data_IF_425370742931
#
_entry.id   IF_425370742931
#
_cell.length_a   1.000
_cell.length_b   1.000
_cell.length_c   1.000
_cell.angle_alpha   90.00
_cell.angle_beta   90.00
_cell.angle_gamma   90.00
#
_symmetry.space_group_name_H-M   'P 1'
#
loop_
_entity.id
_entity.type
_entity.pdbx_description
1 polymer ?
#
# COMPACT_ATOMS: atom_id res chain seq x y z
N UNK A 1 18.62 -17.96 26.25
CA UNK A 1 17.18 -17.72 26.50
C UNK A 1 17.38 -15.96 25.96
N UNK A 2 18.34 -15.19 26.99
CA UNK A 2 18.57 -13.69 26.40
C UNK A 2 18.54 -13.53 25.36
N UNK A 3 19.25 -14.70 23.62
CA UNK A 3 19.17 -14.27 22.35
C UNK A 3 18.35 -13.70 21.66
N UNK A 4 17.62 -14.59 22.14
CA UNK A 4 15.96 -14.90 21.57
C UNK A 4 14.92 -13.70 21.54
N UNK A 5 15.05 -13.41 22.95
CA UNK A 5 14.33 -12.43 24.06
C UNK A 5 14.74 -11.26 23.44
N UNK A 6 16.46 -11.11 23.03
CA UNK A 6 17.09 -9.74 22.13
C UNK A 6 16.54 -9.64 20.95
N UNK A 7 16.31 -10.27 20.20
CA UNK A 7 15.50 -10.67 18.53
C UNK A 7 14.34 -10.24 18.64
N UNK A 8 13.27 -10.79 19.75
CA UNK A 8 12.18 -10.27 19.83
C UNK A 8 11.92 -9.25 20.20
N UNK A 9 12.78 -8.54 20.77
CA UNK A 9 12.53 -6.39 21.39
C UNK A 9 12.96 -5.53 20.05
N UNK A 10 14.26 -6.38 19.12
CA UNK A 10 14.59 -5.76 17.82
C UNK A 10 13.67 -5.92 17.24
N UNK A 11 12.76 -6.84 16.64
CA UNK A 11 11.65 -7.12 16.16
C UNK A 11 10.21 -5.95 16.06
N UNK A 12 10.04 -6.45 17.67
CA UNK A 12 8.55 -6.06 18.21
C UNK A 12 9.19 -4.44 18.44
N UNK A 13 9.99 -3.93 19.17
CA UNK A 13 10.11 -2.83 19.20
C UNK A 13 10.87 -1.85 18.92
N UNK A 14 11.76 -2.45 17.90
CA UNK A 14 12.60 -2.09 17.30
C UNK A 14 14.13 -1.32 18.12
N UNK A 15 14.64 -1.84 19.13
CA UNK A 15 15.54 -2.31 20.21
C UNK A 15 16.77 -2.40 18.79
N UNK A 16 17.91 -1.70 19.06
CA UNK A 16 19.07 -2.04 18.94
C UNK A 16 19.65 -3.12 19.82
N UNK A 17 20.34 -3.83 19.00
CA UNK A 17 21.42 -5.35 19.28
C UNK A 17 21.70 -4.62 21.23
N UNK A 18 22.80 -3.94 20.64
CA UNK A 18 23.24 -3.68 22.02
C UNK A 18 22.20 -2.88 23.43
N UNK A 19 21.02 -1.96 22.87
CA UNK A 19 20.26 -2.25 23.30
C UNK A 19 19.63 -3.21 24.23
N UNK A 20 19.18 -3.88 23.59
CA UNK A 20 18.84 -5.50 23.98
C UNK A 20 18.95 -5.70 25.35
N UNK A 21 20.66 -6.23 24.64
CA UNK A 21 21.56 -6.76 25.73
C UNK A 21 21.56 -5.97 27.18
N UNK A 22 21.80 -4.69 27.02
CA UNK A 22 21.92 -3.63 28.09
C UNK A 22 20.59 -4.00 29.30
N UNK A 23 19.35 -3.59 28.26
CA UNK A 23 18.12 -3.95 29.00
C UNK A 23 17.76 -5.64 29.70
N UNK A 24 18.60 -6.43 28.80
CA UNK A 24 18.66 -7.99 29.59
C UNK A 24 19.14 -7.92 30.35
N UNK A 25 20.46 -7.31 30.85
CA UNK A 25 21.51 -7.31 31.87
C UNK A 25 21.12 -6.25 33.15
N UNK A 26 20.29 -5.61 32.95
CA UNK A 26 19.31 -4.77 33.91
C UNK A 26 18.29 -5.45 34.72
N UNK A 27 17.85 -6.21 33.60
CA UNK A 27 16.49 -7.24 33.95
C UNK A 27 16.41 -8.84 34.80
N UNK A 28 18.02 -9.40 34.03
CA UNK A 28 18.78 -10.58 34.52
C UNK A 28 20.14 -10.44 34.15
N UNK A 29 20.90 -10.46 35.66
CA UNK A 29 22.81 -10.41 35.09
C UNK A 29 22.94 -11.29 34.48
N UNK A 30 24.05 -11.31 33.59
CA UNK A 30 24.49 -12.59 33.08
C UNK A 30 23.97 -13.07 32.10
N UNK A 31 22.70 -12.08 31.41
CA UNK A 31 22.27 -12.59 29.91
C UNK A 31 23.26 -11.95 28.62
N UNK A 32 22.69 -13.07 27.34
CA UNK A 32 23.83 -12.79 26.41
C UNK A 32 25.38 -12.59 26.78
N UNK A 33 25.92 -13.87 26.49
CA UNK A 33 27.80 -13.70 26.87
C UNK A 33 28.13 -14.53 25.87
N UNK A 34 29.51 -13.76 26.03
CA UNK A 34 30.37 -14.48 24.43
C UNK A 34 29.52 -14.19 22.71
N UNK A 35 29.85 -14.97 22.05
CA UNK A 35 29.58 -15.03 20.40
C UNK A 35 28.11 -14.54 19.90
N UNK A 36 27.51 -14.87 21.06
CA UNK A 36 26.08 -14.69 20.73
C UNK A 36 25.85 -12.64 20.74
N UNK A 37 26.20 -12.31 21.55
CA UNK A 37 26.59 -10.70 21.62
C UNK A 37 26.61 -10.31 19.51
N UNK A 38 27.87 -10.76 19.37
CA UNK A 38 27.95 -10.30 17.26
C UNK A 38 26.85 -10.97 16.93
N UNK A 39 26.23 -12.21 17.30
CA UNK A 39 25.25 -12.46 16.49
C UNK A 39 23.79 -11.87 16.61
N UNK A 40 23.90 -10.95 17.89
CA UNK A 40 22.28 -10.20 17.78
C UNK A 40 23.06 -8.94 17.36
N UNK A 41 23.78 -8.42 16.67
CA UNK A 41 24.44 -7.14 16.26
C UNK A 41 24.31 -7.51 14.72
N UNK A 42 24.50 -8.62 14.04
CA UNK A 42 24.56 -9.28 12.81
C UNK A 42 22.78 -9.26 12.48
N UNK A 43 21.99 -9.52 12.95
CA UNK A 43 21.08 -9.65 13.17
C UNK A 43 20.06 -8.74 13.54
N UNK A 44 20.54 -7.42 13.50
CA UNK A 44 19.68 -6.44 13.88
C UNK A 44 18.73 -5.91 12.53
N UNK A 45 19.53 -5.24 11.95
CA UNK A 45 19.16 -5.00 10.54
C UNK A 45 17.72 -6.10 9.82
N UNK A 46 18.08 -7.25 9.88
CA UNK A 46 17.29 -8.38 9.74
C UNK A 46 16.11 -8.36 10.85
N UNK A 47 15.79 -8.35 12.07
CA UNK A 47 15.14 -7.92 12.58
C UNK A 47 14.43 -6.68 12.54
N UNK A 48 14.93 -5.79 12.54
CA UNK A 48 14.12 -4.20 11.68
C UNK A 48 13.13 -4.40 10.75
N UNK A 49 14.20 -5.00 9.96
CA UNK A 49 13.10 -5.35 8.65
C UNK A 49 11.97 -5.88 8.86
N UNK A 50 11.71 -7.44 9.50
CA UNK A 50 11.00 -8.18 9.99
C UNK A 50 10.03 -7.97 10.46
N UNK A 51 10.30 -6.38 11.49
CA UNK A 51 9.53 -5.45 12.14
C UNK A 51 8.65 -4.49 11.78
N UNK A 52 8.99 -3.97 10.46
CA UNK A 52 9.34 -2.47 10.04
C UNK A 52 7.33 -2.70 9.17
N UNK A 53 6.26 -3.25 9.79
CA UNK A 53 5.32 -2.77 10.26
C UNK A 53 4.15 -3.16 11.08
N UNK A 54 4.03 -2.17 12.27
CA UNK A 54 3.52 -2.16 13.12
C UNK A 54 1.88 -2.67 12.32
N UNK A 55 0.72 -2.97 13.41
CA UNK A 55 -0.21 -3.41 13.03
C UNK A 55 -1.34 -2.24 12.54
N UNK A 56 -0.84 -1.39 13.28
CA UNK A 56 -1.90 0.47 12.75
C UNK A 56 -1.23 0.68 11.86
N UNK A 57 -0.16 0.29 11.16
CA UNK A 57 0.71 1.41 9.92
C UNK A 57 0.18 0.26 8.92
N UNK A 58 0.23 -0.84 9.32
CA UNK A 58 -0.24 -2.01 8.24
C UNK A 58 -2.13 -1.39 7.91
N UNK A 59 -2.68 -1.84 8.86
CA UNK A 59 -4.32 -0.94 8.81
C UNK A 59 -4.64 -0.10 8.28
N UNK A 60 -3.75 1.29 8.17
CA UNK A 60 -3.88 2.32 7.64
C UNK A 60 -3.51 2.27 6.11
N UNK A 61 -2.36 1.47 5.84
CA UNK A 61 -1.98 1.43 4.82
C UNK A 61 -2.96 0.68 3.67
N UNK A 62 -3.86 -0.41 4.20
CA UNK A 62 -5.00 -0.71 3.62
C UNK A 62 -6.30 0.16 3.79
N UNK A 63 -6.62 0.84 4.49
CA UNK A 63 -7.58 1.82 4.38
C UNK A 63 -7.55 2.32 3.28
N UNK A 64 -5.87 3.09 2.97
CA UNK A 64 -5.81 3.96 1.98
C UNK A 64 -6.00 3.18 0.38
N UNK A 65 -5.03 2.41 0.25
CA UNK A 65 -5.21 1.55 -0.41
C UNK A 65 -7.04 1.31 -0.94
N UNK A 66 -7.43 1.06 -0.30
CA UNK A 66 -9.05 1.18 -1.03
C UNK A 66 -9.32 2.28 -1.16
N UNK A 67 -9.35 3.30 -0.60
CA UNK A 67 -9.89 4.42 -0.90
C UNK A 67 -9.58 4.80 -3.07
N UNK A 68 -8.31 4.53 -2.93
CA UNK A 68 -7.67 4.53 -4.02
C UNK A 68 -8.13 3.65 -5.41
N UNK A 69 -8.30 2.51 -5.12
CA UNK A 69 -8.63 1.26 -5.75
C UNK A 69 -10.35 1.66 -5.91
N UNK A 70 -11.44 2.32 -4.86
CA UNK A 70 -12.40 2.81 -4.94
C UNK A 70 -13.07 3.68 -6.06
N UNK A 71 -11.67 4.91 -6.02
CA UNK A 71 -11.64 6.17 -7.07
C UNK A 71 -11.54 5.61 -8.27
N UNK A 72 -10.86 4.60 -8.49
CA UNK A 72 -9.97 3.99 -9.51
C UNK A 72 -11.46 3.07 -10.67
N UNK A 73 -12.38 2.30 -10.28
CA UNK A 73 -13.90 1.72 -9.86
C UNK A 73 -14.34 2.53 -10.51
N UNK A 74 -14.53 3.92 -10.11
CA UNK A 74 -15.74 4.96 -10.25
C UNK A 74 -15.14 5.43 -11.78
N UNK A 75 -14.03 6.11 -11.49
CA UNK A 75 -12.90 6.79 -13.41
C UNK A 75 -13.36 5.65 -13.94
N UNK A 76 -12.92 4.49 -14.25
CA UNK A 76 -13.48 3.16 -15.09
C UNK A 76 -15.14 3.06 -15.04
N UNK A 77 -15.51 3.20 -14.52
CA UNK A 77 -17.21 3.06 -14.56
C UNK A 77 -17.63 4.83 -15.43
N UNK A 78 -17.16 5.27 -15.03
CA UNK A 78 -17.45 6.80 -15.59
C UNK A 78 -16.86 6.82 -17.46
N UNK A 79 -15.80 6.54 -17.52
CA UNK A 79 -15.14 5.80 -18.60
C UNK A 79 -15.96 5.29 -19.71
N UNK A 80 -16.48 4.06 -19.09
CA UNK A 80 -17.51 3.03 -19.89
C UNK A 80 -18.68 3.50 -20.72
N UNK A 81 -19.20 3.90 -19.24
CA UNK A 81 -20.35 4.77 -19.47
C UNK A 81 -20.46 5.72 -20.54
N UNK A 82 -19.50 6.79 -20.83
CA UNK A 82 -19.12 7.84 -21.56
C UNK A 82 -18.96 6.98 -22.99
N UNK A 83 -17.77 5.95 -23.15
CA UNK A 83 -18.24 5.05 -24.51
C UNK A 83 -19.49 4.84 -24.95
N UNK A 84 -20.20 4.12 -23.97
CA UNK A 84 -21.79 3.71 -23.90
C UNK A 84 -22.71 5.69 -24.24
N UNK A 85 -22.74 6.12 -23.94
CA UNK A 85 -22.89 7.70 -24.24
C UNK A 85 -22.62 8.26 -25.51
N UNK A 86 -21.47 8.06 -26.11
CA UNK A 86 -20.79 8.36 -27.08
C UNK A 86 -21.63 7.53 -28.34
N UNK A 87 -22.16 6.91 -28.40
CA UNK A 87 -23.16 5.51 -29.04
C UNK A 87 -24.48 6.06 -29.43
N UNK A 88 -25.04 6.58 -28.27
CA UNK A 88 -26.13 6.96 -28.10
C UNK A 88 -26.38 8.71 -29.00
N UNK A 89 -25.24 8.86 -28.35
CA UNK A 89 -25.23 10.56 -28.91
C UNK A 89 -24.77 10.78 -30.32
N UNK A 90 -24.28 9.84 -30.78
CA UNK A 90 -23.72 9.92 -32.01
C UNK A 90 -25.07 9.17 -33.14
N UNK A 91 -25.67 8.35 -32.31
CA UNK A 91 -26.72 7.87 -33.07
C UNK A 91 -27.85 8.81 -32.92
N UNK A 92 -27.82 9.72 -31.83
CA UNK A 92 -28.63 11.21 -32.19
C UNK A 92 -28.06 12.23 -32.74
N UNK A 93 -26.89 12.44 -33.46
CA UNK A 93 -26.19 13.53 -34.12
C UNK A 93 -26.08 12.71 -35.82
N UNK A 94 -25.78 11.51 -35.88
CA UNK A 94 -26.19 11.11 -37.24
C UNK A 94 -27.25 11.06 -37.99
N UNK A 95 -28.46 11.67 -37.04
CA UNK A 95 -29.84 11.73 -38.08
C UNK A 95 -30.20 10.74 -38.93
N UNK A 96 -29.85 9.79 -39.18
CA UNK A 96 -30.27 8.70 -40.01
C UNK A 96 -31.65 8.34 -39.32
N UNK A 97 -32.73 9.20 -39.18
CA UNK A 97 -33.52 9.95 -40.50
C UNK A 97 -33.69 11.64 -40.19
N UNK A 98 -33.21 12.43 -40.82
CA UNK A 98 -34.49 13.63 -41.49
C UNK A 98 -33.52 14.76 -42.09
N UNK A 99 -34.08 15.31 -43.83
CA UNK A 99 -33.84 16.42 -44.25
C UNK A 99 -32.60 16.44 -45.29
N UNK A 100 -32.65 16.12 -46.24
CA UNK A 100 -31.63 16.74 -47.22
C UNK A 100 -32.52 17.71 -48.32
N UNK A 101 -31.71 19.01 -48.31
CA UNK A 101 -31.72 19.57 -49.68
C UNK A 101 -32.82 20.12 -50.41
N UNK A 102 -33.04 21.58 -50.01
CA UNK A 102 -33.58 22.89 -51.28
C UNK A 102 -32.76 22.90 -52.18
N UNK A 103 -33.07 23.50 -53.48
CA UNK A 103 -32.26 24.00 -54.23
C UNK A 103 -33.33 24.93 -55.06
N UNK A 104 -33.38 25.69 -55.65
CA UNK A 104 -34.48 26.84 -56.53
C UNK A 104 -33.31 27.00 -57.74
N UNK A 105 -34.66 27.09 -58.76
CA UNK A 105 -34.55 27.83 -59.71
C UNK A 105 -35.93 28.04 -60.70
N UNK A 106 -36.46 29.13 -60.44
CA UNK A 106 -36.60 30.06 -62.53
C UNK A 106 -36.91 31.33 -61.79
N UNK A 107 -37.17 32.10 -63.15
CA UNK A 107 -36.50 33.59 -63.53
C UNK A 107 -37.82 34.18 -63.36
#
# INVERSE_FOLDING_TARGET
>A
TGTLVALWLMRTHGFAAREAIAWLRIARPGSVIGPQQQYLVDMQEKMWRIGALSPAKLAELLSRAAVLAAAARHAAAAAIRALHGTEADYAAATGRSAAATQSAHSP
#
